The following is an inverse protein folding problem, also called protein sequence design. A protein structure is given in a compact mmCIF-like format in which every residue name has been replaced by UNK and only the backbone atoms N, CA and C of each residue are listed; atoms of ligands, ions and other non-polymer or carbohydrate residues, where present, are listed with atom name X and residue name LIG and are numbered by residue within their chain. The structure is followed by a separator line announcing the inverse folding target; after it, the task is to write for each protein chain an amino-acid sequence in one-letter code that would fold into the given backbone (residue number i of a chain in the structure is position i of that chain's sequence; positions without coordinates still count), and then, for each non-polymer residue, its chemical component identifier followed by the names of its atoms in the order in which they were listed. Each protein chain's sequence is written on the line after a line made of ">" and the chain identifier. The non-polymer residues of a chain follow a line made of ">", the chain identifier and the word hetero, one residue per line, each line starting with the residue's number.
data_IF_753636754291
#
_entry.id   IF_753636754291
#
_cell.length_a   1.000
_cell.length_b   1.000
_cell.length_c   1.000
_cell.angle_alpha   90.00
_cell.angle_beta   90.00
_cell.angle_gamma   90.00
#
_symmetry.space_group_name_H-M   'P 1'
#
loop_
_entity.id
_entity.type
_entity.pdbx_description
1 polymer ?
#
# COMPACT_ATOMS: atom_id res chain seq x y z
N UNK A 1 -32.32 6.53 8.03
CA UNK A 1 -31.29 6.29 7.20
C UNK A 1 -30.07 7.30 7.55
N UNK A 2 -29.21 7.12 7.92
CA UNK A 2 -28.33 8.36 8.26
C UNK A 2 -26.92 8.15 7.17
N UNK A 3 -27.25 9.45 6.02
CA UNK A 3 -26.05 9.56 5.04
C UNK A 3 -25.09 8.98 5.07
N UNK A 4 -24.52 8.29 4.52
CA UNK A 4 -22.64 7.96 4.35
C UNK A 4 -22.29 9.21 4.01
N UNK A 5 -21.28 9.24 5.13
CA UNK A 5 -20.75 10.53 4.76
C UNK A 5 -19.61 10.00 4.36
N UNK A 6 -19.61 10.94 3.03
CA UNK A 6 -18.64 11.33 2.08
C UNK A 6 -17.39 11.15 2.89
N UNK A 7 -16.40 10.00 2.75
CA UNK A 7 -15.03 10.24 2.85
C UNK A 7 -14.58 10.90 2.38
N UNK A 8 -14.10 12.33 2.42
CA UNK A 8 -13.29 13.60 2.09
C UNK A 8 -12.32 12.72 1.31
N UNK A 9 -12.56 12.57 -0.30
CA UNK A 9 -11.47 12.34 -1.15
C UNK A 9 -10.33 13.72 -0.91
N UNK A 10 -9.39 13.67 -0.05
CA UNK A 10 -8.38 14.51 0.01
C UNK A 10 -7.96 15.11 -1.08
N UNK A 11 -8.16 16.68 -1.93
CA UNK A 11 -7.86 17.15 -2.75
C UNK A 11 -6.25 17.22 -2.74
N UNK A 12 -6.26 16.19 -3.88
CA UNK A 12 -4.57 15.85 -4.15
C UNK A 12 -4.25 16.84 -5.01
N UNK A 13 -2.96 17.90 -4.78
CA UNK A 13 -2.60 18.99 -5.22
C UNK A 13 -2.68 18.23 -7.14
N UNK A 14 -2.58 19.36 -7.58
CA UNK A 14 -2.78 19.02 -9.49
C UNK A 14 -1.27 18.80 -9.70
N UNK A 15 -0.87 17.30 -9.58
CA UNK A 15 0.51 17.19 -9.68
C UNK A 15 0.36 16.21 -11.09
N UNK A 16 1.40 17.39 -11.81
CA UNK A 16 1.51 17.14 -13.26
C UNK A 16 1.94 15.09 -13.38
N UNK A 17 0.86 14.46 -14.02
CA UNK A 17 1.19 12.74 -14.34
C UNK A 17 2.34 13.13 -15.12
N UNK A 18 2.66 14.19 -16.24
CA UNK A 18 3.89 13.65 -16.89
C UNK A 18 5.16 13.76 -16.16
N UNK A 19 5.42 14.25 -14.92
CA UNK A 19 6.14 14.81 -13.63
C UNK A 19 6.81 13.05 -13.62
N UNK A 20 5.31 11.75 -13.31
CA UNK A 20 5.63 11.11 -13.07
C UNK A 20 6.93 10.09 -12.85
N UNK A 21 7.65 9.44 -12.17
CA UNK A 21 8.62 8.89 -12.45
C UNK A 21 8.42 7.52 -11.22
N UNK A 22 8.39 6.73 -11.33
CA UNK A 22 8.23 5.34 -10.53
C UNK A 22 9.54 4.52 -10.37
N UNK A 23 10.03 4.60 -8.78
CA UNK A 23 11.15 4.61 -7.93
C UNK A 23 10.94 2.87 -7.69
N UNK A 24 9.67 1.97 -7.40
CA UNK A 24 9.43 1.20 -7.21
C UNK A 24 8.53 0.18 -7.43
N UNK A 25 8.50 -0.66 -7.82
CA UNK A 25 7.75 -1.86 -8.20
C UNK A 25 7.82 -3.08 -7.06
N UNK A 26 6.30 -3.67 -6.77
CA UNK A 26 6.67 -5.00 -5.42
C UNK A 26 6.34 -5.46 -7.00
N UNK A 27 7.11 -7.01 -6.04
CA UNK A 27 7.47 -8.03 -7.29
C UNK A 27 5.94 -8.76 -7.03
N UNK A 28 5.16 -8.63 -6.23
CA UNK A 28 3.17 -9.36 -5.82
C UNK A 28 2.82 -8.67 -7.14
N UNK A 29 3.11 -6.90 -7.21
CA UNK A 29 2.13 -6.61 -8.29
C UNK A 29 1.08 -7.02 -9.88
N UNK A 30 2.30 -7.77 -10.01
CA UNK A 30 1.84 -8.32 -11.47
C UNK A 30 0.53 -9.50 -10.99
N UNK A 31 0.67 -10.43 -9.92
CA UNK A 31 0.13 -11.62 -9.76
C UNK A 31 -0.92 -11.31 -8.73
N UNK A 32 -1.00 -10.29 -8.13
CA UNK A 32 -2.46 -9.74 -6.60
C UNK A 32 -3.35 -9.74 -7.99
N UNK A 33 -3.53 -9.15 -9.12
CA UNK A 33 -4.67 -8.73 -9.60
C UNK A 33 -5.35 -10.58 -10.41
N UNK A 34 -4.42 -11.32 -11.05
CA UNK A 34 -5.10 -12.80 -10.70
C UNK A 34 -5.33 -13.25 -10.04
N UNK A 35 -4.57 -13.31 -8.81
CA UNK A 35 -5.57 -13.52 -7.62
C UNK A 35 -6.85 -13.08 -7.13
N UNK A 36 -6.77 -11.94 -7.61
CA UNK A 36 -8.30 -11.59 -6.86
C UNK A 36 -9.27 -11.70 -8.09
N UNK A 37 -8.98 -11.89 -9.05
CA UNK A 37 -10.17 -12.44 -10.55
C UNK A 37 -10.19 -13.76 -10.01
N UNK A 38 -9.05 -14.77 -9.62
CA UNK A 38 -9.18 -16.16 -9.49
C UNK A 38 -9.90 -16.57 -8.25
N UNK A 39 -9.75 -15.60 -7.26
CA UNK A 39 -10.65 -15.63 -6.08
C UNK A 39 -12.00 -15.36 -6.26
N UNK A 40 -11.91 -14.04 -6.76
CA UNK A 40 -13.53 -13.74 -7.61
C UNK A 40 -14.40 -15.33 -8.18
N UNK A 41 -13.59 -16.11 -9.26
CA UNK A 41 -14.23 -16.80 -10.03
C UNK A 41 -14.14 -17.56 -8.63
N UNK A 42 -13.60 -18.16 -8.03
CA UNK A 42 -14.08 -19.21 -6.88
C UNK A 42 -15.24 -18.80 -6.38
N UNK A 43 -15.42 -17.73 -5.91
CA UNK A 43 -16.41 -17.08 -5.04
C UNK A 43 -17.73 -17.21 -6.15
N UNK A 44 -17.26 -16.43 -7.33
CA UNK A 44 -18.83 -16.91 -7.89
C UNK A 44 -19.16 -18.29 -8.29
N UNK A 45 -18.61 -19.14 -8.69
CA UNK A 45 -18.28 -20.49 -8.66
C UNK A 45 -19.42 -21.62 -7.58
N UNK A 46 -18.42 -21.18 -6.00
CA UNK A 46 -19.26 -21.55 -5.15
C UNK A 46 -20.87 -21.05 -4.98
N UNK A 47 -20.98 -20.03 -5.34
CA UNK A 47 -22.22 -18.83 -5.34
C UNK A 47 -23.24 -19.40 -5.94
N UNK A 48 -22.82 -19.82 -7.33
CA UNK A 48 -23.86 -20.90 -8.17
C UNK A 48 -23.92 -22.37 -7.67
N UNK A 49 -23.19 -22.71 -7.30
CA UNK A 49 -23.13 -24.39 -6.86
C UNK A 49 -24.19 -24.52 -6.06
N UNK A 50 -23.98 -23.67 -4.65
CA UNK A 50 -25.03 -23.58 -3.73
C UNK A 50 -26.48 -23.77 -3.88
N UNK A 51 -26.79 -23.20 -4.51
CA UNK A 51 -28.67 -23.66 -4.88
C UNK A 51 -28.63 -25.17 -5.66
N UNK A 52 -27.76 -26.03 -6.08
CA UNK A 52 -27.49 -26.50 -7.14
C UNK A 52 -27.24 -27.48 -5.58
N UNK A 53 -26.36 -27.51 -4.54
CA UNK A 53 -26.35 -28.55 -3.30
C UNK A 53 -27.75 -28.74 -2.73
N UNK A 54 -27.85 -27.23 -2.29
CA UNK A 54 -29.35 -26.88 -1.40
C UNK A 54 -30.64 -27.89 -2.06
N UNK A 55 -30.70 -27.39 -3.53
CA UNK A 55 -32.20 -28.77 -3.62
C UNK A 55 -31.89 -29.60 -4.26
N UNK A 56 -30.77 -29.92 -4.94
CA UNK A 56 -30.84 -31.74 -5.62
C UNK A 56 -29.43 -32.07 -4.86
N UNK A 57 -28.49 -31.96 -3.83
CA UNK A 57 -28.08 -32.40 -3.17
C UNK A 57 -28.81 -32.67 -1.59
N UNK A 58 -30.05 -32.90 -1.12
CA UNK A 58 -30.58 -32.47 -0.46
C UNK A 58 -29.27 -32.19 0.86
N UNK A 59 -28.55 -31.24 0.74
CA UNK A 59 -27.41 -31.15 1.70
C UNK A 59 -28.31 -30.11 3.27
N UNK A 60 -27.86 -30.44 4.23
CA UNK A 60 -28.64 -29.46 5.45
C UNK A 60 -28.20 -28.21 5.22
N UNK A 61 -28.94 -27.02 5.58
CA UNK A 61 -28.71 -25.90 5.11
C UNK A 61 -27.21 -25.67 6.25
N UNK A 62 -26.80 -25.94 7.02
CA UNK A 62 -25.64 -25.86 7.31
C UNK A 62 -24.68 -26.47 6.45
N UNK A 63 -24.81 -27.11 5.65
CA UNK A 63 -23.82 -27.86 4.96
C UNK A 63 -23.76 -26.54 3.72
N UNK A 64 -25.16 -26.53 3.30
CA UNK A 64 -24.89 -25.53 2.45
C UNK A 64 -24.43 -24.00 2.58
N UNK A 65 -24.27 -23.36 3.90
CA UNK A 65 -24.12 -22.02 4.62
C UNK A 65 -22.50 -22.36 4.40
N UNK A 66 -21.78 -23.16 4.82
CA UNK A 66 -20.72 -24.01 5.03
C UNK A 66 -19.92 -23.99 3.52
N UNK A 67 -20.55 -24.37 2.58
CA UNK A 67 -19.83 -24.21 0.94
C UNK A 67 -20.12 -22.79 0.78
N UNK A 68 -20.77 -22.14 1.48
CA UNK A 68 -20.95 -20.04 1.17
C UNK A 68 -19.66 -19.59 1.37
N UNK A 69 -19.52 -20.27 2.94
CA UNK A 69 -18.60 -19.44 3.57
C UNK A 69 -17.08 -19.42 3.22
N UNK A 70 -17.33 -20.95 2.35
CA UNK A 70 -15.97 -21.18 2.02
C UNK A 70 -15.49 -21.01 0.68
N UNK A 71 -16.35 -20.55 0.10
CA UNK A 71 -16.08 -19.47 -1.42
C UNK A 71 -15.46 -18.20 -1.44
N UNK A 72 -15.84 -18.16 -0.20
CA UNK A 72 -15.44 -16.06 0.47
C UNK A 72 -13.47 -16.39 0.65
N UNK A 73 -13.81 -17.44 2.08
CA UNK A 73 -12.42 -17.43 2.11
C UNK A 73 -11.48 -17.12 1.91
N UNK A 74 -10.60 -17.67 0.08
CA UNK A 74 -9.79 -17.10 -1.03
C UNK A 74 -9.98 -15.70 -1.49
N UNK A 75 -11.49 -14.83 -1.43
CA UNK A 75 -11.56 -13.60 -1.43
C UNK A 75 -10.91 -12.68 -0.42
N UNK A 76 -11.61 -13.03 0.89
CA UNK A 76 -11.43 -12.63 1.91
C UNK A 76 -9.69 -12.41 2.27
N UNK A 77 -9.14 -13.51 2.33
CA UNK A 77 -7.94 -13.84 2.38
C UNK A 77 -6.77 -13.25 1.92
N UNK A 78 -6.77 -13.16 0.36
CA UNK A 78 -6.62 -12.58 -0.86
C UNK A 78 -6.41 -10.49 -0.69
N UNK A 79 -7.47 -10.41 -0.36
CA UNK A 79 -7.75 -9.15 -0.16
C UNK A 79 -7.34 -8.48 1.58
N UNK A 80 -7.03 -9.52 2.26
CA UNK A 80 -6.40 -8.95 3.11
C UNK A 80 -4.79 -8.68 3.47
N UNK A 81 -3.99 -10.00 2.58
CA UNK A 81 -2.73 -9.63 2.05
C UNK A 81 -2.84 -8.59 1.13
N UNK A 82 -3.16 -7.91 0.18
CA UNK A 82 -2.89 -7.40 -0.91
C UNK A 82 -3.65 -5.69 -0.40
N UNK A 83 -4.79 -5.73 0.53
CA UNK A 83 -4.82 -4.20 0.54
C UNK A 83 -3.52 -3.15 0.99
N UNK A 84 -3.08 -3.56 1.74
CA UNK A 84 -2.08 -2.57 2.33
C UNK A 84 -0.06 -3.19 1.57
N UNK A 85 -0.93 -3.79 0.70
CA UNK A 85 0.57 -4.11 -0.39
C UNK A 85 0.58 -3.23 -1.04
N UNK A 86 1.72 -2.43 -1.24
CA UNK A 86 2.46 -1.35 -1.95
C UNK A 86 2.84 -2.13 -3.73
N UNK A 87 1.81 -1.66 -4.33
CA UNK A 87 2.26 -2.02 -6.06
C UNK A 87 3.51 -1.39 -6.72
N UNK A 88 3.34 0.26 -6.10
CA UNK A 88 4.42 0.70 -7.00
C UNK A 88 4.64 2.40 -6.15
N UNK A 89 5.59 2.70 -6.20
CA UNK A 89 5.95 3.90 -5.55
C UNK A 89 6.57 5.21 -6.66
N UNK A 90 6.19 6.67 -6.85
CA UNK A 90 6.45 7.57 -7.40
C UNK A 90 6.73 8.37 -6.81
N UNK A 91 7.72 9.38 -7.42
CA UNK A 91 8.12 10.53 -7.17
C UNK A 91 7.71 11.12 -8.38
N UNK A 92 7.85 12.59 -8.26
CA UNK A 92 7.60 14.00 -9.16
C UNK A 92 8.72 14.59 -9.53
N UNK A 93 9.03 14.55 -10.84
CA UNK A 93 10.80 14.82 -11.04
C UNK A 93 9.94 15.66 -12.53
N UNK A 94 10.50 16.82 -12.76
CA UNK A 94 10.63 17.02 -14.56
C UNK A 94 11.32 16.29 -15.19
N UNK A 95 10.99 15.92 -16.17
CA UNK A 95 10.60 15.03 -17.93
C UNK A 95 12.55 15.44 -17.71
N UNK A 96 12.88 16.17 -17.71
CA UNK A 96 14.57 16.51 -18.27
C UNK A 96 15.46 16.01 -17.50
N UNK A 97 15.48 16.29 -15.90
CA UNK A 97 15.60 15.63 -14.75
C UNK A 97 16.07 14.07 -14.30
N UNK A 98 14.87 12.91 -15.37
CA UNK A 98 14.53 11.89 -14.99
C UNK A 98 15.52 10.98 -15.40
N UNK A 99 16.88 11.35 -16.33
CA UNK A 99 17.82 10.78 -16.64
C UNK A 99 19.41 11.16 -16.22
N UNK A 100 19.58 11.98 -14.85
CA UNK A 100 20.12 13.03 -14.83
C UNK A 100 21.12 11.47 -13.66
N UNK A 101 22.29 10.99 -14.27
CA UNK A 101 23.03 9.85 -13.53
C UNK A 101 23.17 10.74 -11.95
N UNK A 102 23.74 12.14 -11.62
CA UNK A 102 23.61 12.23 -10.56
C UNK A 102 22.62 12.03 -9.19
N UNK A 103 21.55 12.30 -9.88
CA UNK A 103 20.29 11.92 -9.36
C UNK A 103 19.88 10.67 -8.62
N UNK A 104 20.44 9.60 -9.79
CA UNK A 104 20.70 7.99 -9.34
C UNK A 104 21.77 7.60 -8.88
N UNK A 105 22.76 8.53 -8.34
CA UNK A 105 23.72 8.20 -7.45
C UNK A 105 23.99 8.40 -5.69
N UNK A 106 22.63 9.16 -5.51
CA UNK A 106 21.99 9.53 -4.21
C UNK A 106 20.74 9.99 -3.88
N UNK A 107 19.69 9.97 -2.69
CA UNK A 107 18.80 9.98 -2.74
C UNK A 107 19.05 11.37 -2.15
N UNK A 108 18.87 12.67 -2.53
CA UNK A 108 18.51 13.86 -1.68
C UNK A 108 17.15 14.85 -1.96
N UNK A 109 16.02 14.72 -0.68
CA UNK A 109 15.10 15.28 -1.31
C UNK A 109 14.79 16.45 -1.73
N UNK A 110 15.46 17.52 -1.30
CA UNK A 110 15.90 18.91 -1.74
C UNK A 110 15.91 18.96 -3.17
N UNK A 111 16.93 17.97 -3.91
CA UNK A 111 16.71 17.95 -5.25
C UNK A 111 15.19 17.93 -6.31
N UNK A 112 14.72 17.29 -5.49
CA UNK A 112 13.03 16.96 -5.98
C UNK A 112 12.19 17.53 -5.73
N UNK A 113 11.86 18.40 -4.33
CA UNK A 113 11.19 19.60 -3.80
C UNK A 113 12.31 20.80 -3.39
N UNK A 114 12.06 21.68 -4.06
CA UNK A 114 12.76 22.99 -2.60
C UNK A 114 12.90 23.35 -1.31
N UNK A 115 11.27 21.93 -0.65
CA UNK A 115 11.19 22.85 0.90
C UNK A 115 11.92 21.48 1.26
N UNK A 116 12.91 20.62 0.72
CA UNK A 116 13.19 19.01 0.92
C UNK A 116 12.23 18.00 1.41
N UNK A 117 10.89 18.67 0.84
CA UNK A 117 9.66 17.28 1.47
C UNK A 117 8.89 17.11 0.01
N UNK A 118 9.09 15.90 -0.56
CA UNK A 118 8.58 15.84 -2.06
C UNK A 118 7.66 15.31 -1.70
N UNK A 119 6.52 15.29 -2.55
CA UNK A 119 5.37 14.27 -3.01
C UNK A 119 5.60 13.27 -3.75
N UNK A 120 4.94 11.53 -2.65
CA UNK A 120 5.40 10.82 -2.82
C UNK A 120 3.94 10.41 -3.47
N UNK A 121 3.55 9.43 -4.63
CA UNK A 121 2.44 8.39 -4.64
C UNK A 121 2.88 7.23 -4.62
N UNK A 122 2.18 6.04 -4.00
CA UNK A 122 2.24 5.10 -3.23
C UNK A 122 0.57 4.66 -4.07
N UNK A 123 0.84 3.31 -4.77
CA UNK A 123 -0.10 2.52 -5.02
C UNK A 123 -0.34 1.33 -3.92
N UNK A 124 -1.76 1.28 -3.79
CA UNK A 124 -2.03 -0.35 -3.13
C UNK A 124 -3.54 -0.35 -4.11
N UNK A 125 -4.07 -1.97 -3.84
CA UNK A 125 -4.57 -2.68 -4.53
C UNK A 125 -5.89 -2.43 -4.01
N UNK A 126 -7.16 -1.89 -4.32
CA UNK A 126 -8.49 -1.78 -4.11
C UNK A 126 -9.35 -3.56 -3.53
N UNK A 127 -10.28 -3.42 -3.05
CA UNK A 127 -10.67 -4.76 -2.73
C UNK A 127 -11.10 -5.61 -4.48
N UNK A 128 -11.63 -4.89 -5.33
CA UNK A 128 -11.92 -5.37 -6.75
C UNK A 128 -10.37 -5.26 -7.44
N UNK A 129 -9.50 -5.19 -6.88
CA UNK A 129 -8.25 -5.24 -7.84
C UNK A 129 -7.73 -3.88 -8.68
N UNK A 130 -8.56 -2.95 -8.27
CA UNK A 130 -8.39 -1.61 -9.02
C UNK A 130 -7.17 -1.48 -8.19
N UNK A 131 -6.50 -0.11 -8.62
CA UNK A 131 -5.44 0.79 -8.78
C UNK A 131 -5.82 1.88 -7.81
N UNK A 132 -5.52 1.73 -6.04
CA UNK A 132 -6.13 3.07 -5.65
C UNK A 132 -4.38 3.80 -5.21
N UNK A 133 -4.68 5.31 -5.59
CA UNK A 133 -3.24 5.70 -5.51
C UNK A 133 -3.71 6.62 -4.40
N UNK A 134 -2.66 6.90 -3.40
CA UNK A 134 -2.73 7.48 -2.18
C UNK A 134 -1.34 8.77 -2.58
N UNK A 135 -1.62 9.69 -2.70
CA UNK A 135 -0.45 11.06 -2.29
C UNK A 135 -0.35 11.50 -1.09
N UNK A 136 1.19 11.58 -0.33
CA UNK A 136 1.93 11.55 0.42
C UNK A 136 2.72 12.60 0.71
N UNK A 137 3.31 13.09 1.22
CA UNK A 137 4.36 13.88 1.59
C UNK A 137 5.68 13.23 2.60
N UNK A 138 6.78 13.46 1.49
CA UNK A 138 8.09 12.30 2.44
C UNK A 138 7.88 12.22 3.72
N UNK A 139 7.98 13.75 4.38
CA UNK A 139 7.34 13.66 5.78
C UNK A 139 6.22 13.01 6.91
N UNK A 140 5.15 12.98 5.71
CA UNK A 140 4.23 11.96 6.13
C UNK A 140 4.20 10.56 6.36
N UNK A 141 5.73 10.37 5.53
CA UNK A 141 6.09 9.05 6.10
C UNK A 141 6.69 8.32 7.26
N UNK A 142 5.93 7.23 8.30
CA UNK A 142 6.55 7.08 9.02
C UNK A 142 7.12 5.77 9.40
N UNK A 143 7.83 4.81 10.14
CA UNK A 143 8.39 3.75 9.32
C UNK A 143 8.02 2.66 10.99
N UNK A 144 7.42 2.00 10.68
CA UNK A 144 7.24 1.05 11.85
C UNK A 144 7.60 0.31 12.06
N UNK A 145 8.95 -0.03 13.24
CA UNK A 145 9.99 -0.33 13.29
C UNK A 145 10.19 -2.01 13.30
N UNK A 146 10.45 -2.69 12.32
CA UNK A 146 10.11 -4.33 12.26
C UNK A 146 11.42 -5.33 12.48
N UNK A 147 11.61 -5.17 13.38
CA UNK A 147 13.36 -5.92 13.28
C UNK A 147 13.23 -7.08 12.58
N UNK A 148 13.60 -7.52 11.51
CA UNK A 148 14.01 -8.92 11.21
C UNK A 148 12.99 -9.71 9.86
N UNK A 149 12.19 -8.22 9.60
CA UNK A 149 11.19 -8.97 8.53
C UNK A 149 11.88 -8.46 7.36
N UNK A 150 11.40 -9.27 6.39
CA UNK A 150 12.15 -8.70 5.36
C UNK A 150 11.14 -7.35 3.93
N UNK A 151 10.39 -7.07 5.14
CA UNK A 151 9.37 -6.17 4.66
C UNK A 151 9.07 -4.80 6.11
N UNK A 152 9.18 -3.66 5.01
CA UNK A 152 9.39 -2.27 5.50
C UNK A 152 7.46 -1.75 6.01
N UNK A 153 7.31 -1.29 7.26
CA UNK A 153 5.70 -1.13 7.07
C UNK A 153 5.65 0.53 7.36
N UNK A 154 5.27 1.19 6.53
CA UNK A 154 4.89 2.45 6.29
C UNK A 154 3.58 3.25 6.92
N UNK A 155 3.46 3.75 8.04
CA UNK A 155 2.24 4.91 7.95
C UNK A 155 2.13 5.81 8.18
N UNK A 156 1.21 6.55 7.70
CA UNK A 156 0.52 7.88 7.35
C UNK A 156 1.17 8.69 9.09
N UNK A 157 1.73 9.88 9.19
CA UNK A 157 1.79 10.93 10.15
C UNK A 157 0.77 11.14 10.44
N UNK A 158 0.19 11.40 11.83
CA UNK A 158 -0.66 12.34 12.44
C UNK A 158 -2.33 11.90 12.41
N UNK A 159 -2.16 10.60 12.19
CA UNK A 159 -3.37 9.82 11.90
C UNK A 159 -3.43 9.14 12.90
N UNK A 160 -4.97 9.42 13.71
CA UNK A 160 -5.78 8.41 14.56
C UNK A 160 -5.10 7.12 14.51
N UNK A 161 -4.80 6.27 15.60
CA UNK A 161 -4.34 5.12 15.64
C UNK A 161 -5.54 3.68 14.89
N UNK A 162 -6.73 4.31 14.98
CA UNK A 162 -7.67 3.08 14.13
C UNK A 162 -7.59 3.69 12.62
N UNK A 163 -7.25 4.59 11.80
CA UNK A 163 -7.60 5.25 10.71
C UNK A 163 -6.12 4.98 9.69
N UNK A 164 -5.42 4.91 10.63
CA UNK A 164 -3.78 4.26 9.95
C UNK A 164 -3.86 3.57 8.72
N UNK A 165 -3.84 3.78 7.64
CA UNK A 165 -3.16 3.30 6.40
C UNK A 165 -1.94 2.52 6.67
N UNK A 166 -1.83 1.29 6.30
CA UNK A 166 -0.47 1.07 6.24
C UNK A 166 -0.24 0.31 5.14
N UNK A 167 1.09 0.92 4.62
CA UNK A 167 1.80 0.53 3.90
C UNK A 167 2.95 -0.45 3.76
N UNK A 168 2.80 -1.65 2.47
CA UNK A 168 3.92 -2.27 3.09
C UNK A 168 4.93 -3.05 1.46
N UNK A 169 6.14 -2.46 2.24
CA UNK A 169 6.81 -2.49 1.12
C UNK A 169 8.27 -3.18 1.07
N UNK A 170 8.28 -3.63 0.25
CA UNK A 170 9.70 -4.84 0.44
C UNK A 170 11.18 -4.30 0.50
N UNK A 171 11.94 -4.98 1.55
CA UNK A 171 13.20 -3.96 2.00
C UNK A 171 14.32 -4.72 0.72
N UNK A 172 13.83 -5.43 0.43
CA UNK A 172 14.87 -6.02 -0.44
C UNK A 172 15.24 -5.64 -1.60
N UNK A 173 13.70 -5.21 -2.64
CA UNK A 173 13.38 -4.48 -3.68
C UNK A 173 13.73 -3.19 -3.77
N UNK A 174 13.77 -2.25 -2.44
CA UNK A 174 14.24 -0.86 -2.63
C UNK A 174 15.50 -1.07 -2.35
N UNK A 175 16.32 -1.94 -1.67
CA UNK A 175 17.75 -1.83 -1.34
C UNK A 175 18.63 -2.08 -2.95
N UNK A 176 17.71 -2.19 -4.16
CA UNK A 176 18.24 -2.93 -5.28
C UNK A 176 19.16 -1.91 -5.90
N UNK A 177 17.93 -0.55 -5.99
CA UNK A 177 18.83 0.71 -6.44
C UNK A 177 18.97 1.76 -5.47
N UNK A 178 20.26 2.26 -5.93
CA UNK A 178 20.45 3.52 -4.81
C UNK A 178 19.95 4.72 -4.44
N UNK A 179 18.92 5.00 -5.43
CA UNK A 179 18.29 6.24 -5.31
C UNK A 179 16.89 5.85 -4.07
N UNK A 180 16.21 4.67 -4.56
CA UNK A 180 15.47 3.69 -3.57
C UNK A 180 16.13 3.60 -2.68
N UNK A 181 16.83 2.96 -2.17
CA UNK A 181 17.81 2.43 -1.30
C UNK A 181 18.35 4.07 -0.14
N UNK A 182 18.43 5.45 -0.38
CA UNK A 182 18.94 6.38 0.06
C UNK A 182 17.40 6.96 0.84
N UNK A 183 15.99 6.82 -0.30
CA UNK A 183 14.64 7.03 0.35
C UNK A 183 14.41 6.68 1.52
N UNK A 184 14.75 4.76 1.27
CA UNK A 184 14.96 4.31 2.77
C UNK A 184 15.01 4.78 3.74
N UNK A 185 16.76 4.50 3.69
CA UNK A 185 17.55 5.21 4.92
C UNK A 185 17.46 6.72 5.22
N UNK A 186 16.57 7.41 4.42
CA UNK A 186 16.36 8.74 4.91
C UNK A 186 14.80 8.58 5.68
N UNK A 187 13.59 7.61 5.49
CA UNK A 187 12.68 7.46 5.97
C UNK A 187 13.14 7.06 7.35
N UNK A 188 13.69 5.67 7.86
CA UNK A 188 14.37 5.08 8.73
C UNK A 188 14.76 6.07 9.56
N UNK A 189 15.66 6.78 9.34
CA UNK A 189 16.29 7.78 10.03
C UNK A 189 15.45 9.39 10.89
N UNK A 190 14.55 9.77 10.09
CA UNK A 190 13.39 10.46 10.10
C UNK A 190 12.63 9.62 11.46
N UNK A 191 12.48 8.37 11.21
CA UNK A 191 11.40 7.73 11.86
C UNK A 191 12.57 7.12 13.42
N UNK A 192 13.69 6.98 13.42
CA UNK A 192 14.61 6.69 14.75
C UNK A 192 15.00 8.11 15.65
N UNK A 193 15.03 9.63 14.86
CA UNK A 193 15.37 10.45 15.81
C UNK A 193 13.64 10.81 16.42
N UNK A 194 12.66 10.64 15.87
CA UNK A 194 11.33 10.91 16.48
C UNK A 194 11.22 9.96 17.86
N UNK A 195 11.86 8.57 17.95
CA UNK A 195 11.21 7.64 18.96
C UNK A 195 12.36 8.31 20.15
N UNK A 196 13.61 9.02 19.60
CA UNK A 196 14.48 9.44 20.70
C UNK A 196 13.70 10.70 21.29
N UNK A 197 13.29 11.40 20.57
CA UNK A 197 13.09 12.94 20.95
C UNK A 197 11.42 12.40 22.12
N UNK A 198 10.29 11.18 21.54
CA UNK A 198 9.25 11.08 22.57
C UNK A 198 9.49 10.30 23.56
N UNK A 199 10.46 9.31 23.93
CA UNK A 199 11.09 8.82 24.96
C UNK A 199 12.22 9.72 25.83
N UNK A 200 12.41 10.83 25.42
CA UNK A 200 12.84 11.80 26.02
C UNK A 200 12.06 12.63 27.15
N UNK A 201 10.48 13.02 26.58
CA UNK A 201 9.67 13.74 26.64
C UNK A 201 8.86 13.23 27.98
N UNK A 202 8.71 11.87 27.97
CA UNK A 202 7.89 11.05 28.88
C UNK A 202 8.77 10.50 30.04
N UNK A 203 10.29 10.96 30.00
CA UNK A 203 11.05 10.90 31.50
C UNK A 203 11.15 12.25 32.15
N UNK A 204 10.25 13.44 31.63
CA UNK A 204 10.29 14.63 32.87
C UNK A 204 8.62 14.50 33.67
#
# INVERSE_FOLDING_TARGET
>A
MKPLKKIAAHKNPKLNLENRMSIYVGPLSYHVRRYKRLALLFCTCGFLLIPSIYIYGKAPIVGAAGAGISAIVPLCFINYLSATYVSRIFIYLPPQRRYEPSLRKSFNPYTLHSSGDPYLTVETFDWLGGIEETTLRLSELKEIQNKGLQWVTWIRRGENNKDRKKFYVEKKILKQDVFSKGLLEWIEKQSGLEQIQGSSIDKK
#
